data_IF_234791050265
#
_entry.id   IF_234791050265
#
_cell.length_a   1.000
_cell.length_b   1.000
_cell.length_c   1.000
_cell.angle_alpha   90.00
_cell.angle_beta   90.00
_cell.angle_gamma   90.00
#
_symmetry.space_group_name_H-M   'P 1'
#
loop_
_entity.id
_entity.type
_entity.pdbx_description
1 polymer ?
#
# COMPACT_ATOMS: atom_id res chain seq x y z
N UNK A 1 -9.75 -16.24 8.25
CA UNK A 1 -8.41 -16.91 8.01
C UNK A 1 -8.17 -17.54 6.83
N UNK A 2 -7.82 -16.58 5.56
CA UNK A 2 -7.62 -16.10 4.44
C UNK A 2 -6.61 -17.41 3.98
N UNK A 3 -7.01 -18.84 3.69
CA UNK A 3 -6.57 -20.31 3.33
C UNK A 3 -5.47 -20.24 2.49
N UNK A 4 -4.47 -19.63 3.01
CA UNK A 4 -3.15 -19.82 2.06
C UNK A 4 -3.52 -19.35 0.30
N UNK A 5 -4.48 -18.61 -0.02
CA UNK A 5 -4.24 -17.61 -1.06
C UNK A 5 -3.64 -16.91 -1.03
N UNK A 6 -2.64 -16.46 -2.01
CA UNK A 6 -2.15 -15.50 -1.71
C UNK A 6 -2.84 -14.15 -2.70
N UNK A 7 -2.51 -12.73 -2.40
CA UNK A 7 -3.10 -11.68 -2.58
C UNK A 7 -3.16 -11.07 -3.60
N UNK A 8 -3.62 -11.16 -4.61
CA UNK A 8 -3.83 -9.99 -5.57
C UNK A 8 -3.80 -8.86 -6.21
N UNK A 9 -4.59 -8.60 -5.01
CA UNK A 9 -5.24 -6.91 -4.98
C UNK A 9 -5.69 -7.08 -3.12
N UNK A 10 -5.43 -5.76 -2.32
CA UNK A 10 -6.03 -5.40 -0.93
C UNK A 10 -6.31 -4.28 -1.08
N UNK A 11 -7.44 -3.81 -0.72
CA UNK A 11 -8.11 -2.40 -0.80
C UNK A 11 -8.60 -1.81 1.02
N UNK A 12 -7.31 -1.17 1.59
CA UNK A 12 -7.23 -0.53 2.62
C UNK A 12 -8.24 0.94 2.75
N UNK A 13 -9.56 1.35 2.99
CA UNK A 13 -10.62 2.13 2.71
C UNK A 13 -10.49 2.58 4.34
N UNK A 14 -9.92 2.06 5.04
CA UNK A 14 -10.38 2.43 6.65
C UNK A 14 -9.20 1.74 7.44
N UNK A 15 -8.23 1.86 8.59
CA UNK A 15 -7.76 1.35 9.11
C UNK A 15 -7.42 2.68 10.28
N UNK A 16 -7.22 1.97 11.41
CA UNK A 16 -5.91 2.51 12.68
C UNK A 16 -4.82 2.32 12.28
N UNK A 17 -4.30 1.67 11.84
CA UNK A 17 -2.86 1.14 11.37
C UNK A 17 -2.26 2.59 10.48
N UNK A 18 -1.03 2.34 11.17
CA UNK A 18 -0.38 3.45 10.38
C UNK A 18 -0.04 3.21 9.08
N UNK A 19 0.78 4.16 7.59
CA UNK A 19 1.04 3.76 6.67
C UNK A 19 2.09 2.83 5.93
N UNK A 20 3.12 2.96 7.10
CA UNK A 20 4.18 1.91 7.31
C UNK A 20 3.61 0.54 7.91
N UNK A 21 2.47 0.08 9.19
CA UNK A 21 2.07 -0.73 9.30
C UNK A 21 1.46 -1.19 8.39
N UNK A 22 0.61 -0.71 7.41
CA UNK A 22 -0.29 -1.37 6.41
C UNK A 22 1.11 -1.91 5.23
N UNK A 23 2.02 -1.38 5.17
CA UNK A 23 2.77 -1.54 3.76
C UNK A 23 3.32 -2.73 5.08
N UNK A 24 4.14 -3.00 5.50
CA UNK A 24 5.30 -4.17 6.23
C UNK A 24 3.81 -4.85 6.31
N UNK A 25 3.04 -5.11 7.30
CA UNK A 25 2.01 -6.18 7.13
C UNK A 25 1.26 -7.12 6.04
N UNK A 26 1.21 -6.00 4.75
CA UNK A 26 0.66 -6.62 3.76
C UNK A 26 1.21 -6.90 2.77
N UNK A 27 2.43 -5.66 2.08
CA UNK A 27 3.10 -6.11 0.83
C UNK A 27 3.98 -6.98 0.57
N UNK A 28 4.47 -7.84 1.51
CA UNK A 28 5.09 -8.93 1.29
C UNK A 28 3.71 -10.57 1.58
N UNK A 29 2.89 -10.26 1.55
CA UNK A 29 1.90 -11.22 1.54
C UNK A 29 1.07 -11.26 -0.25
N UNK A 30 1.31 -10.29 -0.81
CA UNK A 30 0.74 -9.91 -2.54
C UNK A 30 1.43 -11.02 -2.85
N UNK A 31 0.76 -11.18 -4.25
CA UNK A 31 1.46 -11.96 -4.98
C UNK A 31 2.37 -11.25 -5.94
N UNK A 32 3.29 -11.93 -6.61
CA UNK A 32 3.57 -11.08 -7.77
C UNK A 32 2.85 -10.12 -8.80
N UNK A 33 3.34 -8.91 -9.20
CA UNK A 33 2.51 -8.22 -9.98
C UNK A 33 0.94 -7.77 -8.92
N UNK A 34 1.18 -8.23 -7.51
CA UNK A 34 -0.05 -8.22 -6.58
C UNK A 34 0.02 -6.43 -6.14
N UNK A 35 -1.40 -6.00 -5.84
CA UNK A 35 -1.55 -4.57 -5.55
C UNK A 35 -1.78 -3.87 -4.13
N UNK A 36 -1.16 -3.23 -3.35
CA UNK A 36 -2.17 -2.66 -2.45
C UNK A 36 -2.64 -1.13 -2.77
N UNK A 37 -4.09 -1.23 -2.06
CA UNK A 37 -4.39 -0.03 -2.75
C UNK A 37 -4.79 0.93 -1.18
N UNK A 38 -4.12 1.89 -0.87
CA UNK A 38 -4.91 2.59 0.62
C UNK A 38 -5.44 4.24 0.43
N UNK A 39 -6.49 3.85 0.61
CA UNK A 39 -6.96 5.79 1.41
C UNK A 39 -6.57 6.00 2.54
N UNK A 40 -6.10 7.59 1.46
CA UNK A 40 -5.09 8.63 2.49
C UNK A 40 -6.07 9.66 3.04
N UNK A 41 -7.58 9.22 3.26
CA UNK A 41 -8.71 10.08 3.70
C UNK A 41 -8.24 10.74 5.23
N UNK A 42 -7.65 9.56 6.47
CA UNK A 42 -7.33 10.26 7.79
C UNK A 42 -5.77 10.04 7.62
N UNK A 43 -5.22 10.01 6.68
CA UNK A 43 -3.23 10.22 7.12
C UNK A 43 -2.69 11.25 6.45
N UNK A 44 -1.81 11.96 7.42
CA UNK A 44 -1.43 13.09 7.59
C UNK A 44 -0.26 12.83 6.19
N UNK A 45 -0.31 14.24 5.62
CA UNK A 45 1.16 14.32 4.94
C UNK A 45 2.59 14.15 5.23
N UNK A 46 2.56 13.98 5.72
CA UNK A 46 4.11 13.62 7.01
C UNK A 46 3.98 12.47 6.91
N UNK A 47 3.14 11.26 7.50
CA UNK A 47 2.94 10.06 7.29
C UNK A 47 3.10 9.43 6.08
N UNK A 48 2.48 10.06 4.87
CA UNK A 48 2.22 9.70 3.21
C UNK A 48 4.12 10.16 2.79
N UNK A 49 4.46 11.31 3.22
CA UNK A 49 6.38 11.26 2.77
C UNK A 49 6.97 10.75 3.53
N UNK A 50 6.92 9.85 4.50
CA UNK A 50 7.52 9.06 5.02
C UNK A 50 7.63 7.81 4.58
N UNK A 51 6.33 7.32 4.19
CA UNK A 51 6.22 5.99 3.53
C UNK A 51 6.79 6.29 1.87
N UNK A 52 6.44 6.99 1.31
CA UNK A 52 6.89 7.24 -0.19
C UNK A 52 8.07 7.36 -0.18
N UNK A 53 9.23 8.21 0.59
CA UNK A 53 10.97 7.76 0.84
C UNK A 53 11.42 6.61 0.88
N UNK A 54 10.36 5.80 1.78
CA UNK A 54 10.93 4.16 2.17
C UNK A 54 10.58 3.86 0.64
N UNK A 55 9.46 3.40 0.03
CA UNK A 55 9.37 2.72 -1.55
C UNK A 55 9.95 3.43 -2.28
N UNK A 56 10.66 4.92 -2.60
CA UNK A 56 11.56 5.42 -3.62
C UNK A 56 13.16 4.32 -3.20
N UNK A 57 13.26 4.32 -1.87
CA UNK A 57 14.44 3.61 -1.14
C UNK A 57 14.40 2.05 -1.88
N UNK A 58 13.76 1.27 -1.53
CA UNK A 58 13.23 0.06 -1.58
C UNK A 58 12.99 -0.11 -3.65
N UNK A 59 13.33 0.96 -4.32
CA UNK A 59 12.85 0.82 -5.90
C UNK A 59 11.49 0.17 -5.70
N UNK A 60 10.64 0.43 -4.80
CA UNK A 60 9.13 0.08 -4.82
C UNK A 60 8.12 0.73 -5.84
N UNK A 61 7.59 0.46 -6.91
CA UNK A 61 6.59 0.75 -8.01
C UNK A 61 5.68 1.17 -6.75
N UNK A 62 4.53 2.58 -6.95
CA UNK A 62 3.66 3.23 -6.02
C UNK A 62 3.13 4.81 -6.84
N UNK A 63 1.60 4.94 -7.16
CA UNK A 63 1.25 5.80 -7.73
C UNK A 63 0.46 6.47 -6.71
N UNK A 64 0.19 7.08 -6.54
CA UNK A 64 -0.94 8.28 -5.97
C UNK A 64 -2.09 8.95 -6.80
N UNK A 65 -3.02 8.10 -7.17
CA UNK A 65 -4.32 8.81 -7.89
C UNK A 65 -5.64 9.17 -6.72
N UNK A 66 -6.90 9.72 -7.47
CA UNK A 66 -7.80 10.51 -7.22
C UNK A 66 -8.68 9.90 -8.06
N UNK A 67 -9.71 9.27 -6.93
CA UNK A 67 -11.09 8.35 -7.07
C UNK A 67 -11.86 8.42 -5.92
N UNK A 68 -12.31 9.58 -6.33
CA UNK A 68 -13.69 10.27 -5.28
C UNK A 68 -12.69 10.80 -3.63
N UNK A 69 -11.46 10.53 -3.35
CA UNK A 69 -10.19 10.69 -2.02
C UNK A 69 -8.59 10.07 -3.16
N UNK A 70 -7.66 10.11 -2.16
CA UNK A 70 -6.50 9.70 -2.43
C UNK A 70 -6.62 8.70 -2.14
N UNK A 71 -6.03 8.22 -3.01
CA UNK A 71 -5.35 6.52 -2.90
C UNK A 71 -3.78 6.55 -3.11
N UNK A 72 -3.40 5.62 -2.28
CA UNK A 72 -2.04 5.62 -2.46
C UNK A 72 -2.31 4.05 -3.05
N UNK A 73 -1.52 3.27 -4.22
CA UNK A 73 -1.49 2.34 -5.07
C UNK A 73 0.31 1.51 -4.71
N UNK A 74 0.17 0.36 -4.46
CA UNK A 74 1.88 0.06 -4.58
C UNK A 74 1.59 -1.18 -5.05
N UNK A 75 2.30 -1.00 -6.13
CA UNK A 75 2.49 -3.12 -6.61
C UNK A 75 4.21 -3.85 -6.17
N UNK A 76 3.63 -4.78 -6.04
CA UNK A 76 4.64 -5.69 -5.73
C UNK A 76 4.73 -6.52 -7.10
N UNK A 77 5.82 -5.54 -7.90
CA UNK A 77 6.51 -6.17 -9.10
C UNK A 77 7.75 -6.26 -8.63
N UNK A 78 8.23 -7.59 -8.54
CA UNK A 78 9.48 -7.95 -8.93
C UNK A 78 10.31 -7.66 -9.71
N UNK A 79 11.41 -7.26 -9.68
CA UNK A 79 12.49 -6.62 -10.43
C UNK A 79 13.22 -7.91 -11.34
#
# INVERSE_FOLDING_TARGET
>A
MYQGQNIDFLGVFESKQSLDDLFNNYFDKLNENGMLAISLKKYSRKDLSNLLETLKHKKIQHEISYISTRFLFITNKKQ
#
